data_IF_916807132047
#
_entry.id   IF_916807132047
#
_cell.length_a   1.000
_cell.length_b   1.000
_cell.length_c   1.000
_cell.angle_alpha   90.00
_cell.angle_beta   90.00
_cell.angle_gamma   90.00
#
_symmetry.space_group_name_H-M   'P 1'
#
loop_
_entity.id
_entity.type
_entity.pdbx_description
1 polymer ?
#
# COMPACT_ATOMS: atom_id res chain seq x y z
N UNK A 1 1.18 17.06 2.05
CA UNK A 1 -0.07 16.26 1.98
C UNK A 1 -0.22 16.15 1.13
N UNK A 2 -0.61 14.84 0.44
CA UNK A 2 -1.12 14.42 -0.57
C UNK A 2 -2.43 14.80 -0.46
N UNK A 3 -3.51 15.41 -1.82
CA UNK A 3 -4.39 15.72 -1.45
C UNK A 3 -5.35 14.37 -2.15
N UNK A 4 -6.42 14.39 -1.74
CA UNK A 4 -7.38 12.75 -1.76
C UNK A 4 -7.84 13.18 -3.34
N UNK A 5 -7.43 12.67 -4.15
CA UNK A 5 -7.45 12.58 -6.06
C UNK A 5 -8.58 13.16 -6.08
N UNK A 6 -9.13 12.34 -5.89
CA UNK A 6 -11.14 12.24 -5.54
C UNK A 6 -12.11 13.10 -5.45
N UNK A 7 -11.37 14.53 -4.60
CA UNK A 7 -12.09 15.11 -4.43
C UNK A 7 -11.97 16.11 -5.52
N UNK A 8 -10.61 16.02 -5.96
CA UNK A 8 -11.10 16.80 -7.94
C UNK A 8 -11.03 15.78 -8.77
N UNK A 9 -11.97 15.05 -8.95
CA UNK A 9 -11.89 13.86 -9.66
C UNK A 9 -11.50 14.04 -11.31
N UNK A 10 -12.40 14.92 -11.78
CA UNK A 10 -12.78 15.62 -13.12
C UNK A 10 -11.48 15.94 -13.05
N UNK A 11 -10.31 16.87 -12.59
CA UNK A 11 -9.29 17.47 -12.87
C UNK A 11 -8.41 15.82 -13.06
N UNK A 12 -8.14 15.31 -11.84
CA UNK A 12 -7.38 14.16 -12.36
C UNK A 12 -7.90 13.23 -13.10
N UNK A 13 -8.71 12.93 -13.78
CA UNK A 13 -9.49 11.98 -15.08
C UNK A 13 -8.69 12.68 -16.35
N UNK A 14 -9.11 14.27 -16.30
CA UNK A 14 -9.01 14.53 -17.39
C UNK A 14 -7.35 14.78 -17.71
N UNK A 15 -6.10 15.16 -16.70
CA UNK A 15 -5.09 14.97 -16.79
C UNK A 15 -3.78 13.60 -17.11
N UNK A 16 -5.11 12.65 -16.29
CA UNK A 16 -4.49 11.16 -16.49
C UNK A 16 -5.00 10.88 -17.83
N UNK A 17 -6.14 11.25 -18.37
CA UNK A 17 -6.16 10.84 -19.99
C UNK A 17 -4.94 11.31 -20.98
N UNK A 18 -4.24 12.40 -20.51
CA UNK A 18 -3.33 13.65 -21.33
C UNK A 18 -2.18 12.79 -21.17
N UNK A 19 -2.01 12.70 -19.71
CA UNK A 19 -0.53 11.64 -19.58
C UNK A 19 -0.40 10.31 -20.73
N UNK A 20 -1.87 9.69 -20.39
CA UNK A 20 -1.59 8.52 -21.06
C UNK A 20 -1.40 8.47 -22.31
N UNK A 21 -1.99 9.49 -23.09
CA UNK A 21 -1.85 9.64 -24.48
C UNK A 21 -0.36 10.40 -24.82
N UNK A 22 0.71 10.43 -23.54
CA UNK A 22 2.33 10.90 -23.99
C UNK A 22 2.70 9.47 -22.98
N UNK A 23 2.40 8.49 -23.16
CA UNK A 23 2.87 7.62 -22.17
C UNK A 23 3.22 7.19 -20.87
N UNK A 24 2.68 8.50 -19.94
CA UNK A 24 3.33 8.65 -18.73
C UNK A 24 1.88 7.38 -17.86
N UNK A 25 2.27 6.90 -17.36
CA UNK A 25 1.42 6.14 -16.14
C UNK A 25 0.99 7.00 -15.03
N UNK A 26 -0.33 6.76 -14.36
CA UNK A 26 -0.95 7.62 -13.69
C UNK A 26 -1.03 6.60 -12.11
N UNK A 27 -0.91 7.09 -11.11
CA UNK A 27 -0.80 6.66 -9.30
C UNK A 27 -1.52 7.36 -8.84
N UNK A 28 -2.68 6.94 -8.52
CA UNK A 28 -3.20 7.57 -7.05
C UNK A 28 -2.94 7.26 -5.84
N UNK A 29 -2.85 8.16 -4.82
CA UNK A 29 -1.94 7.96 -3.18
C UNK A 29 -3.32 8.38 -2.84
N UNK A 30 -4.65 7.35 -1.89
CA UNK A 30 -5.76 7.54 -2.41
C UNK A 30 -6.49 6.94 -0.99
N UNK A 31 -7.42 6.95 0.21
CA UNK A 31 -7.88 6.71 1.35
C UNK A 31 -8.85 5.50 0.63
N UNK A 32 -9.11 5.32 -0.42
CA UNK A 32 -9.62 3.96 -1.37
C UNK A 32 -10.97 4.59 -0.90
N UNK A 33 -11.94 5.65 -0.44
CA UNK A 33 -12.84 5.37 -0.35
C UNK A 33 -14.07 6.77 -1.48
N UNK A 34 -14.05 5.88 -2.71
CA UNK A 34 -14.91 6.57 -3.77
C UNK A 34 -15.75 5.66 -4.36
N UNK A 35 -16.80 6.18 -5.62
CA UNK A 35 -17.68 5.56 -5.53
C UNK A 35 -17.28 4.03 -6.88
N UNK A 36 -18.13 3.67 -7.58
CA UNK A 36 -17.63 1.88 -8.45
C UNK A 36 -17.71 2.71 -9.57
N UNK A 37 -18.54 3.60 -9.74
CA UNK A 37 -18.40 4.38 -10.97
C UNK A 37 -17.47 5.37 -11.50
N UNK A 38 -16.60 5.81 -10.42
CA UNK A 38 -15.55 7.10 -10.36
C UNK A 38 -14.12 5.81 -10.52
N UNK A 39 -13.95 4.96 -10.27
CA UNK A 39 -13.45 3.70 -10.53
C UNK A 39 -13.40 3.37 -12.06
N UNK A 40 -14.66 2.79 -12.45
CA UNK A 40 -14.86 2.68 -13.85
C UNK A 40 -14.43 3.49 -15.15
N UNK A 41 -14.61 4.78 -14.43
CA UNK A 41 -14.62 5.79 -15.69
C UNK A 41 -13.16 6.07 -15.36
N UNK A 42 -12.27 6.13 -14.54
CA UNK A 42 -10.85 6.52 -14.70
C UNK A 42 -9.95 4.79 -15.15
N UNK A 43 -10.66 3.74 -14.57
CA UNK A 43 -9.35 2.88 -14.69
C UNK A 43 -9.37 2.57 -15.91
N UNK A 44 -9.29 2.94 -17.74
CA UNK A 44 -8.60 2.92 -18.77
C UNK A 44 -7.58 3.79 -18.47
N UNK A 45 -7.31 4.27 -17.65
CA UNK A 45 -5.92 5.51 -17.52
C UNK A 45 -5.45 5.21 -16.18
N UNK A 46 -5.70 4.63 -15.26
CA UNK A 46 -5.11 4.49 -13.93
C UNK A 46 -4.64 3.41 -13.87
N UNK A 47 -2.71 3.23 -13.81
CA UNK A 47 -2.13 2.05 -14.11
C UNK A 47 -1.86 1.29 -12.82
N UNK A 48 -1.79 2.03 -11.50
CA UNK A 48 -1.74 1.90 -9.70
C UNK A 48 -2.53 2.69 -9.61
N UNK A 49 -2.39 2.03 -8.16
CA UNK A 49 -3.27 2.88 -6.61
C UNK A 49 -2.49 2.10 -5.54
N UNK A 50 -1.98 3.45 -4.76
CA UNK A 50 -1.60 2.92 -3.32
C UNK A 50 -2.76 3.39 -2.61
N UNK A 51 -3.45 2.49 -1.86
CA UNK A 51 -4.40 2.84 -1.21
C UNK A 51 -4.71 2.46 0.21
N UNK A 52 -4.30 3.61 1.32
CA UNK A 52 -4.80 3.49 2.56
C UNK A 52 -5.68 2.43 3.22
N UNK A 53 -5.85 1.00 3.74
CA UNK A 53 -6.23 0.98 3.98
C UNK A 53 -6.09 0.82 5.58
N UNK A 54 -6.39 1.94 6.18
CA UNK A 54 -6.38 2.84 7.83
C UNK A 54 -6.49 1.27 8.91
N UNK A 55 -7.42 0.35 8.77
CA UNK A 55 -6.82 -0.43 10.01
C UNK A 55 -8.42 -1.11 9.25
N UNK A 56 -8.33 -2.56 10.20
CA UNK A 56 -9.43 -3.44 10.27
C UNK A 56 -10.54 -3.94 11.09
N UNK A 57 -11.21 -2.87 11.82
CA UNK A 57 -12.64 -2.52 12.53
C UNK A 57 -13.06 -1.08 12.13
N UNK A 58 -14.06 -1.31 12.06
CA UNK A 58 -15.44 -0.38 12.00
C UNK A 58 -15.26 0.76 12.77
N UNK A 59 -14.80 0.51 14.09
CA UNK A 59 -15.12 1.21 15.04
C UNK A 59 -13.77 2.54 14.90
N UNK A 60 -12.98 2.04 14.06
CA UNK A 60 -11.46 2.25 14.10
C UNK A 60 -11.91 3.57 13.00
N UNK A 61 -12.49 2.85 11.94
CA UNK A 61 -13.17 3.93 10.50
C UNK A 61 -14.05 5.06 10.78
N UNK A 62 -15.02 4.80 11.67
CA UNK A 62 -16.25 5.56 12.55
C UNK A 62 -15.43 6.88 13.17
N UNK A 63 -14.72 6.07 13.84
CA UNK A 63 -14.21 7.30 14.95
C UNK A 63 -12.67 8.21 14.42
N UNK A 64 -12.11 7.64 13.59
CA UNK A 64 -11.04 8.49 13.33
C UNK A 64 -11.35 8.64 11.93
N UNK A 65 -11.77 8.21 10.94
CA UNK A 65 -11.77 8.87 9.78
C UNK A 65 -13.16 9.18 8.85
N UNK A 66 -14.37 9.00 9.55
CA UNK A 66 -15.71 9.49 9.62
C UNK A 66 -16.46 8.92 8.32
N UNK A 67 -15.40 7.48 8.19
CA UNK A 67 -16.34 6.13 7.06
C UNK A 67 -16.23 5.45 7.68
N UNK A 68 -16.79 4.02 6.55
CA UNK A 68 -17.11 3.20 6.96
C UNK A 68 -15.92 2.19 6.30
N UNK A 69 -15.55 0.99 6.62
CA UNK A 69 -14.37 0.08 6.39
C UNK A 69 -15.00 -0.66 4.91
N UNK A 70 -15.89 -0.91 4.99
CA UNK A 70 -16.62 -2.03 4.06
C UNK A 70 -16.86 -1.40 2.75
N UNK A 71 -16.65 -0.03 2.07
CA UNK A 71 -16.54 0.45 0.93
C UNK A 71 -15.30 0.81 0.26
N UNK A 72 -13.92 0.70 1.16
CA UNK A 72 -12.80 0.36 1.09
C UNK A 72 -12.14 -1.00 0.59
N UNK A 73 -12.56 -2.02 0.99
CA UNK A 73 -12.42 -3.09 0.97
C UNK A 73 -13.07 -3.56 -0.19
N UNK A 74 -14.38 -3.40 -0.95
CA UNK A 74 -15.34 -3.43 -1.85
C UNK A 74 -14.52 -2.44 -3.08
N UNK A 75 -13.93 -1.23 -3.01
CA UNK A 75 -13.09 -0.77 -3.92
C UNK A 75 -11.87 -1.08 -4.08
N UNK A 76 -11.21 -2.10 -3.18
CA UNK A 76 -9.89 -2.33 -3.43
C UNK A 76 -9.89 -3.72 -4.36
N UNK A 77 -10.98 -4.63 -4.45
CA UNK A 77 -11.96 -6.16 -5.19
C UNK A 77 -11.90 -5.59 -6.30
N UNK A 78 -12.74 -4.17 -6.66
CA UNK A 78 -12.86 -4.00 -8.14
C UNK A 78 -11.84 -3.30 -8.60
N UNK A 79 -10.95 -2.46 -7.79
CA UNK A 79 -9.51 -1.74 -8.60
C UNK A 79 -8.60 -2.95 -9.39
N UNK A 80 -8.46 -4.33 -8.28
CA UNK A 80 -7.90 -5.43 -8.86
C UNK A 80 -8.47 -5.85 -10.30
N UNK A 81 -10.15 -6.28 -9.99
CA UNK A 81 -10.77 -6.46 -10.80
C UNK A 81 -10.61 -6.27 -12.43
N UNK A 82 -10.28 -4.36 -12.54
CA UNK A 82 -10.16 -3.55 -13.61
C UNK A 82 -8.47 -3.34 -13.99
N UNK A 83 -7.72 -4.52 -13.13
CA UNK A 83 -6.51 -4.53 -13.65
C UNK A 83 -5.45 -3.20 -13.37
N UNK A 84 -5.95 -2.35 -12.30
CA UNK A 84 -5.18 -1.76 -11.79
C UNK A 84 -3.71 -2.53 -11.01
N UNK A 85 -3.04 -1.84 -11.06
CA UNK A 85 -2.06 -2.54 -9.64
C UNK A 85 -1.96 -1.50 -8.57
N UNK A 86 -2.15 -2.67 -7.34
CA UNK A 86 -2.83 -2.38 -6.15
C UNK A 86 -2.07 -2.28 -4.65
N UNK A 87 -1.48 -1.04 -4.29
CA UNK A 87 -0.55 -1.44 -2.88
C UNK A 87 -1.35 -0.84 -2.27
N UNK A 88 -1.12 -1.19 -0.84
CA UNK A 88 -2.02 -1.13 0.50
C UNK A 88 -0.79 -0.78 1.37
N UNK A 89 -1.34 0.90 1.96
CA UNK A 89 -0.37 1.21 2.74
C UNK A 89 -1.52 1.78 4.16
N UNK A 90 -0.63 0.70 5.58
CA UNK A 90 -1.34 0.97 7.02
C UNK A 90 -0.19 2.06 7.57
N UNK A 91 -0.93 2.90 8.21
CA UNK A 91 0.05 3.74 9.15
C UNK A 91 -0.37 2.96 10.15
N UNK A 92 0.46 2.84 11.01
CA UNK A 92 -0.17 1.50 12.33
C UNK A 92 0.66 3.05 13.71
N UNK A 93 -0.73 2.84 14.11
CA UNK A 93 -1.11 3.79 15.52
C UNK A 93 -1.45 3.68 16.74
N UNK A 94 -0.10 3.73 17.65
CA UNK A 94 -0.70 2.78 19.18
C UNK A 94 -1.73 3.33 19.85
N UNK A 95 -1.85 1.79 20.08
CA UNK A 95 -3.25 1.77 20.91
C UNK A 95 -4.55 1.77 20.18
N UNK A 96 -4.43 1.73 18.36
CA UNK A 96 -5.60 1.91 18.04
C UNK A 96 -5.90 1.33 17.46
N UNK A 97 -5.01 0.72 16.04
CA UNK A 97 -5.11 -0.45 15.10
C UNK A 97 -3.91 -1.28 14.78
N UNK A 98 -2.91 -1.32 16.02
CA UNK A 98 -1.65 -2.09 15.78
C UNK A 98 -1.73 -3.69 17.19
N UNK A 99 -2.92 -3.82 17.17
CA UNK A 99 -3.20 -5.58 18.26
C UNK A 99 -2.98 -6.09 17.21
N UNK A 100 -1.89 -7.42 17.74
CA UNK A 100 -1.73 -8.16 16.79
C UNK A 100 -2.88 -9.17 15.89
N UNK A 101 -4.05 -9.44 16.47
CA UNK A 101 -5.51 -9.57 16.12
C UNK A 101 -5.97 -9.12 14.82
N UNK A 102 -5.58 -7.39 14.78
CA UNK A 102 -6.16 -6.50 13.85
C UNK A 102 -5.55 -6.54 12.65
N UNK A 103 -3.63 -6.71 12.97
CA UNK A 103 -2.96 -6.76 11.99
C UNK A 103 -3.09 -8.18 11.31
N UNK A 104 -3.52 -9.63 11.72
CA UNK A 104 -3.59 -10.61 11.48
C UNK A 104 -5.15 -10.48 10.42
N UNK A 105 -6.33 -10.07 10.67
CA UNK A 105 -7.32 -10.15 9.97
C UNK A 105 -7.11 -9.18 8.64
N UNK A 106 -6.39 -7.72 8.83
CA UNK A 106 -5.86 -6.98 7.63
C UNK A 106 -4.92 -7.65 6.76
N UNK A 107 -4.18 -8.22 7.12
CA UNK A 107 -3.00 -9.16 6.73
C UNK A 107 -3.68 -10.48 5.56
N UNK A 108 -4.98 -11.08 6.47
CA UNK A 108 -5.65 -11.81 5.73
C UNK A 108 -6.61 -11.75 4.82
N UNK A 109 -6.73 -10.53 4.90
CA UNK A 109 -7.58 -9.62 3.73
C UNK A 109 -6.84 -9.74 2.40
N UNK A 110 -5.93 -9.15 2.51
CA UNK A 110 -5.04 -8.59 1.42
C UNK A 110 -4.54 -9.95 0.75
N UNK A 111 -3.98 -10.79 1.94
CA UNK A 111 -3.10 -12.06 1.02
C UNK A 111 -4.13 -12.96 0.18
N UNK A 112 -5.93 -13.06 0.85
CA UNK A 112 -6.67 -14.19 0.42
C UNK A 112 -7.55 -13.51 -0.54
N UNK A 113 -7.71 -12.13 -0.25
CA UNK A 113 -8.96 -11.46 -1.12
C UNK A 113 -7.98 -10.15 -2.77
N UNK A 114 -7.17 -9.90 -2.19
CA UNK A 114 -6.47 -8.87 -2.89
C UNK A 114 -5.31 -10.32 -3.76
N UNK A 115 -4.67 -10.75 -3.03
CA UNK A 115 -3.76 -11.94 -3.77
C UNK A 115 -2.24 -11.31 -2.68
N UNK A 116 -1.23 -12.64 -2.53
CA UNK A 116 -0.81 -12.45 -1.79
C UNK A 116 0.88 -12.22 -2.53
N UNK A 117 0.85 -11.21 -3.68
CA UNK A 117 1.10 -10.52 -4.69
C UNK A 117 1.29 -9.14 -4.19
N UNK A 118 0.05 -8.75 -3.67
CA UNK A 118 -0.32 -7.64 -3.45
C UNK A 118 0.49 -6.79 -2.10
N UNK A 119 1.38 -5.68 -2.32
CA UNK A 119 2.21 -4.95 -1.31
C UNK A 119 1.66 -4.41 -0.20
N UNK A 120 1.72 -4.65 0.74
CA UNK A 120 1.71 -3.93 1.82
C UNK A 120 2.86 -3.32 2.82
N UNK A 121 2.45 -1.98 2.67
CA UNK A 121 3.45 -0.79 3.37
C UNK A 121 3.17 -0.83 5.03
N UNK A 122 3.61 -0.52 5.97
CA UNK A 122 3.65 0.06 7.42
C UNK A 122 4.23 0.68 7.43
N UNK A 123 3.61 1.56 7.54
CA UNK A 123 4.03 3.15 8.33
C UNK A 123 3.97 3.56 9.40
N UNK A 124 5.18 3.83 10.26
CA UNK A 124 5.76 4.64 11.57
C UNK A 124 4.66 5.70 11.23
N UNK A 125 4.10 5.78 12.84
CA UNK A 125 2.91 7.26 12.89
C UNK A 125 4.24 7.76 13.73
N UNK A 126 3.72 9.15 13.47
CA UNK A 126 4.49 9.88 14.70
C UNK A 126 3.57 11.48 15.18
N UNK A 127 3.59 11.85 16.18
CA UNK A 127 2.65 12.19 16.70
C UNK A 127 2.59 13.89 16.14
N UNK A 128 1.09 14.22 15.76
CA UNK A 128 1.31 15.15 14.91
C UNK A 128 -0.06 15.95 14.87
N UNK A 129 0.22 17.31 14.39
CA UNK A 129 -1.29 18.13 14.56
C UNK A 129 -2.34 18.18 15.54
N UNK A 130 -3.30 16.83 15.52
CA UNK A 130 -4.36 16.64 16.46
C UNK A 130 -3.85 15.75 17.18
N UNK A 131 -3.48 14.59 16.76
CA UNK A 131 -3.16 13.22 17.09
C UNK A 131 -1.64 13.36 18.44
N UNK A 132 -1.50 13.80 19.19
CA UNK A 132 -1.00 14.09 19.89
C UNK A 132 -0.32 13.50 21.44
N UNK A 133 -1.60 12.55 21.86
CA UNK A 133 -1.91 11.60 22.80
C UNK A 133 -1.28 10.41 23.27
N UNK A 134 -0.17 9.54 22.25
CA UNK A 134 0.32 9.16 22.44
C UNK A 134 1.32 8.93 21.56
N UNK A 135 2.81 7.92 21.79
CA UNK A 135 4.12 8.35 21.23
C UNK A 135 4.29 7.64 19.58
N UNK A 136 5.43 8.22 19.10
CA UNK A 136 6.16 7.34 18.10
C UNK A 136 5.60 5.90 17.90
N UNK A 137 5.35 5.12 16.86
CA UNK A 137 5.04 3.59 16.77
C UNK A 137 6.45 2.94 16.54
N UNK A 138 6.55 2.18 18.05
CA UNK A 138 7.52 1.57 18.29
C UNK A 138 8.14 0.77 16.92
N UNK A 139 9.44 0.28 17.19
CA UNK A 139 10.27 -0.71 16.04
C UNK A 139 9.51 -1.48 15.92
N UNK A 140 9.54 -2.27 17.30
CA UNK A 140 9.49 -3.75 17.43
C UNK A 140 7.46 -3.40 17.15
N UNK A 141 6.58 -2.98 16.91
CA UNK A 141 5.62 -2.60 16.65
C UNK A 141 5.36 -3.27 14.78
N UNK A 142 6.06 -2.32 14.12
CA UNK A 142 6.44 -2.36 13.08
C UNK A 142 7.25 -3.57 12.10
N UNK A 143 8.24 -4.04 13.08
CA UNK A 143 8.43 -5.41 12.83
C UNK A 143 7.43 -6.71 13.00
N UNK A 144 6.92 -6.26 14.17
CA UNK A 144 5.79 -7.36 14.28
C UNK A 144 4.56 -7.69 13.14
N UNK A 145 4.26 -6.55 12.85
CA UNK A 145 3.18 -6.13 11.84
C UNK A 145 3.60 -6.68 10.30
N UNK A 146 5.28 -6.44 10.16
CA UNK A 146 6.35 -7.41 8.70
C UNK A 146 5.77 -8.86 9.34
N UNK A 147 6.17 -9.71 10.10
CA UNK A 147 6.52 -10.74 10.76
C UNK A 147 4.79 -11.40 10.07
N UNK A 148 3.88 -10.52 11.00
CA UNK A 148 2.21 -10.64 10.54
C UNK A 148 2.19 -10.90 9.10
N UNK A 149 2.34 -9.79 8.30
CA UNK A 149 2.31 -10.23 6.57
C UNK A 149 3.09 -11.19 6.02
N UNK A 150 4.04 -11.46 6.34
CA UNK A 150 4.93 -12.85 5.80
C UNK A 150 4.22 -13.98 6.21
N UNK A 151 4.06 -14.15 7.63
CA UNK A 151 3.01 -15.73 8.02
C UNK A 151 1.86 -15.33 7.41
N UNK A 152 0.92 -14.67 6.93
CA UNK A 152 -0.13 -14.76 6.34
C UNK A 152 0.21 -14.94 4.62
N UNK A 153 1.43 -14.70 3.91
CA UNK A 153 1.86 -15.74 2.53
C UNK A 153 2.16 -14.26 1.94
N UNK A 154 1.71 -12.94 2.59
CA UNK A 154 2.30 -11.61 1.78
C UNK A 154 3.46 -11.80 1.11
N UNK A 155 3.92 -11.68 -0.27
CA UNK A 155 5.45 -11.54 -0.57
C UNK A 155 6.03 -10.59 -0.37
N UNK A 156 5.60 -9.36 -0.90
CA UNK A 156 6.04 -8.19 -0.10
C UNK A 156 5.36 -7.12 0.78
N UNK A 157 6.52 -7.38 2.09
CA UNK A 157 5.94 -6.68 2.99
C UNK A 157 6.72 -5.52 3.51
N UNK A 158 6.53 -3.94 3.45
CA UNK A 158 7.42 -2.83 3.68
C UNK A 158 7.14 -2.38 5.25
N UNK A 159 8.29 -1.79 5.80
CA UNK A 159 8.06 -1.07 7.05
C UNK A 159 8.66 0.35 6.43
N UNK A 160 7.71 1.40 6.72
CA UNK A 160 7.99 3.00 6.53
C UNK A 160 8.15 3.97 7.06
N UNK A 161 8.55 4.65 7.11
CA UNK A 161 8.92 5.63 7.91
C UNK A 161 9.85 5.19 9.43
N UNK A 162 10.52 4.26 8.88
CA UNK A 162 11.63 3.72 9.70
C UNK A 162 13.03 3.70 8.86
N UNK A 163 13.58 4.52 8.58
CA UNK A 163 14.81 4.39 7.58
C UNK A 163 16.00 3.35 8.26
N UNK A 164 16.40 2.85 7.45
CA UNK A 164 17.55 1.89 7.25
C UNK A 164 17.15 0.96 7.90
N UNK A 165 15.85 0.18 8.19
CA UNK A 165 15.73 -0.91 8.28
C UNK A 165 15.63 -1.67 6.87
N UNK A 166 16.38 -3.36 7.02
CA UNK A 166 16.12 -4.23 6.07
C UNK A 166 14.71 -4.37 5.66
N UNK A 167 13.69 -4.22 6.49
CA UNK A 167 12.32 -4.43 5.86
C UNK A 167 11.53 -3.15 5.08
N UNK A 168 12.71 -2.36 4.46
CA UNK A 168 11.87 -1.21 3.56
C UNK A 168 12.44 -1.39 1.98
N UNK A 169 13.58 -2.83 2.10
CA UNK A 169 13.75 -3.15 1.03
C UNK A 169 13.45 -4.42 -0.04
N UNK A 170 13.41 -4.87 -1.16
CA UNK A 170 12.84 -5.54 -1.85
C UNK A 170 13.62 -6.75 -1.98
N UNK A 171 13.35 -7.85 -1.44
CA UNK A 171 13.64 -9.38 -1.73
C UNK A 171 12.98 -10.51 -2.46
N UNK A 172 13.61 -10.95 -3.54
CA UNK A 172 13.57 -11.60 -4.26
C UNK A 172 12.24 -12.57 -3.29
N UNK A 173 11.00 -13.42 -3.93
CA UNK A 173 10.26 -13.88 -3.13
C UNK A 173 10.19 -15.58 -3.35
N UNK A 174 11.15 -15.83 -4.06
CA UNK A 174 11.45 -17.22 -4.73
C UNK A 174 13.00 -17.45 -3.75
N UNK A 175 13.75 -16.68 -3.79
CA UNK A 175 15.30 -16.83 -3.49
C UNK A 175 16.36 -16.07 -2.87
N UNK A 176 15.53 -15.28 -1.73
CA UNK A 176 15.59 -14.80 -0.99
C UNK A 176 16.74 -13.63 -1.28
N UNK A 177 16.94 -13.02 -2.31
CA UNK A 177 18.71 -12.29 -2.29
C UNK A 177 17.98 -11.16 -2.51
N UNK A 178 18.11 -9.95 -2.44
CA UNK A 178 17.96 -8.63 -2.24
C UNK A 178 18.16 -8.03 -3.56
N UNK A 179 16.96 -7.45 -4.01
CA UNK A 179 17.02 -6.71 -4.98
C UNK A 179 17.05 -5.13 -5.49
N UNK A 180 15.92 -4.73 -4.21
CA UNK A 180 15.97 -3.52 -4.40
C UNK A 180 16.55 -2.88 -2.78
N UNK A 181 17.40 -2.42 -3.14
CA UNK A 181 17.88 -1.64 -1.42
C UNK A 181 17.35 -0.33 -1.64
N UNK A 182 16.99 -0.03 -0.44
CA UNK A 182 16.73 1.55 -0.25
C UNK A 182 16.68 2.17 1.30
N UNK A 183 16.95 3.38 0.93
CA UNK A 183 17.12 4.00 2.43
C UNK A 183 15.82 5.08 2.65
N UNK A 184 15.09 4.82 3.50
CA UNK A 184 13.78 5.42 3.50
C UNK A 184 13.64 5.90 2.18
N UNK A 185 13.49 7.58 1.36
CA UNK A 185 13.23 7.88 -0.02
C UNK A 185 14.34 7.51 -0.96
N UNK A 186 15.35 7.05 -0.73
CA UNK A 186 16.57 6.98 -1.55
C UNK A 186 16.59 5.50 -2.18
N UNK A 187 16.72 5.59 -3.54
CA UNK A 187 17.10 4.36 -4.36
C UNK A 187 18.56 3.94 -3.79
N UNK A 188 19.02 2.83 -3.17
CA UNK A 188 20.38 2.74 -3.35
C UNK A 188 21.05 2.20 -4.02
N UNK A 189 20.05 0.57 -4.77
CA UNK A 189 20.40 -0.25 -5.42
C UNK A 189 19.03 -0.89 -5.88
N UNK A 190 19.45 -0.97 -7.66
CA UNK A 190 17.69 -2.13 -8.06
C UNK A 190 18.99 -3.36 -8.96
N UNK A 191 18.81 -4.09 -8.67
CA UNK A 191 19.24 -5.30 -9.69
C UNK A 191 18.10 -5.85 -10.60
N UNK A 192 17.14 -5.54 -10.57
CA UNK A 192 15.88 -5.96 -11.51
C UNK A 192 16.88 -5.94 -12.95
N UNK A 193 16.32 -6.86 -13.96
CA UNK A 193 15.97 -6.50 -15.44
C UNK A 193 15.23 -7.50 -15.83
N UNK A 194 14.51 -6.20 -16.47
CA UNK A 194 13.34 -6.51 -16.84
C UNK A 194 12.33 -7.11 -16.14
N UNK A 195 12.01 -6.64 -15.08
CA UNK A 195 11.39 -6.56 -13.96
C UNK A 195 11.48 -7.75 -13.70
N UNK A 196 12.81 -9.01 -13.65
CA UNK A 196 12.85 -9.84 -13.17
C UNK A 196 14.15 -9.77 -12.05
N UNK A 197 14.55 -10.97 -11.12
CA UNK A 197 15.25 -11.34 -10.35
C UNK A 197 16.85 -11.73 -11.41
N UNK A 198 17.64 -11.25 -11.29
CA UNK A 198 18.73 -11.79 -12.26
C UNK A 198 19.10 -13.04 -11.75
N UNK A 199 19.35 -13.57 -10.60
CA UNK A 199 19.32 -14.60 -9.76
C UNK A 199 18.52 -15.74 -9.87
N UNK A 200 17.78 -16.18 -10.33
CA UNK A 200 16.72 -16.98 -10.17
C UNK A 200 14.97 -16.82 -11.64
N UNK A 201 15.35 -16.16 -11.97
CA UNK A 201 14.45 -15.24 -13.34
C UNK A 201 13.12 -15.15 -12.49
N UNK A 202 12.69 -14.90 -11.72
CA UNK A 202 11.37 -14.71 -11.25
C UNK A 202 11.20 -13.33 -11.36
N UNK A 203 9.72 -13.05 -12.36
CA UNK A 203 8.95 -12.02 -12.54
C UNK A 203 8.45 -11.17 -10.81
N UNK A 204 9.54 -9.64 -10.42
CA UNK A 204 8.44 -9.49 -9.33
C UNK A 204 7.60 -8.30 -9.85
N UNK A 205 6.08 -8.57 -9.31
CA UNK A 205 5.39 -7.82 -9.40
C UNK A 205 5.71 -6.32 -9.10
N UNK A 206 5.05 -5.36 -10.18
CA UNK A 206 4.90 -3.97 -9.97
C UNK A 206 4.45 -3.36 -11.00
N UNK A 207 4.25 -1.93 -11.15
CA UNK A 207 4.44 -0.91 -12.41
C UNK A 207 5.83 -0.03 -12.59
N UNK A 208 5.85 -0.19 -13.74
CA UNK A 208 7.51 0.86 -14.20
C UNK A 208 8.51 -0.10 -13.70
N UNK A 209 8.75 -1.04 -13.01
CA UNK A 209 10.01 -1.95 -12.58
C UNK A 209 11.18 -2.30 -14.00
#
# INVERSE_FOLDING_TARGET
TYTEPTVFFEFAFDTAKIAHEKNIQNVFVTNGYMTPEALHMISPYLDAANVDLKGYSEDFYKKFCGASLAPVKNNLKLMKSLGIFVEITTLLIPGLNDSESELEKLALFIAESLGVDTPWHISRFHPTYKLTDRGVTPLKSLITAYEIGVRSGLKYVYTGNAAGEKTENTFCPKCAKLLIERWSVYLRDNRLKDAACPDCGTIIEGRGL
#
